data_IF_531948474515
#
_entry.id   IF_531948474515
#
_cell.length_a   1.000
_cell.length_b   1.000
_cell.length_c   1.000
_cell.angle_alpha   90.00
_cell.angle_beta   90.00
_cell.angle_gamma   90.00
#
_symmetry.space_group_name_H-M   'P 1'
#
loop_
_entity.id
_entity.type
_entity.pdbx_description
1 polymer ?
#
# COMPACT_ATOMS: atom_id res chain seq x y z
N UNK A 1 11.61 30.31 -6.94
CA UNK A 1 12.61 29.26 -6.78
C UNK A 1 11.95 28.24 -5.82
N UNK A 2 11.68 28.60 -4.39
CA UNK A 2 11.69 27.74 -3.23
C UNK A 2 10.27 27.25 -3.71
N UNK A 3 9.36 27.59 -3.58
CA UNK A 3 7.55 27.17 -3.52
C UNK A 3 7.01 26.17 -4.48
N UNK A 4 7.86 25.96 -5.44
CA UNK A 4 7.16 25.31 -6.06
C UNK A 4 7.49 23.78 -5.56
N UNK A 5 8.84 23.45 -5.31
CA UNK A 5 9.04 22.39 -4.61
C UNK A 5 8.61 21.66 -3.62
N UNK A 6 8.12 22.74 -2.28
CA UNK A 6 7.43 22.61 -1.65
C UNK A 6 6.04 22.14 -1.97
N UNK A 7 5.24 22.67 -2.90
CA UNK A 7 3.91 22.31 -3.51
C UNK A 7 4.14 20.98 -3.95
N UNK A 8 4.87 20.74 -4.91
CA UNK A 8 4.70 19.07 -5.05
C UNK A 8 5.41 18.35 -3.96
N UNK A 9 5.52 18.36 -3.05
CA UNK A 9 5.91 17.37 -2.03
C UNK A 9 5.10 17.79 -1.12
N UNK A 10 4.41 18.29 -0.82
CA UNK A 10 2.77 18.33 -0.34
C UNK A 10 2.07 17.46 -1.25
N UNK A 11 1.70 17.61 -2.31
CA UNK A 11 1.27 16.79 -3.14
C UNK A 11 1.58 15.33 -2.52
N UNK A 12 2.48 15.23 -2.96
CA UNK A 12 3.32 14.05 -3.10
C UNK A 12 2.94 12.78 -1.35
N UNK A 13 2.92 13.55 -0.85
CA UNK A 13 3.31 13.49 0.79
C UNK A 13 1.15 12.80 0.56
N UNK A 14 0.49 13.73 0.44
CA UNK A 14 -1.09 13.52 0.63
C UNK A 14 -1.48 12.42 -0.29
N UNK A 15 -0.70 12.12 -1.67
CA UNK A 15 -1.38 11.04 -2.91
C UNK A 15 -0.30 9.70 -1.98
N UNK A 16 0.94 9.92 -1.35
CA UNK A 16 1.51 8.32 -1.08
C UNK A 16 0.49 8.29 0.28
N UNK A 17 -0.31 8.71 1.01
CA UNK A 17 -1.04 8.70 2.42
C UNK A 17 -1.80 8.14 2.01
N UNK A 18 -2.78 8.36 0.89
CA UNK A 18 -4.26 7.64 0.06
C UNK A 18 -3.89 6.40 -0.68
N UNK A 19 -3.12 6.17 -1.29
CA UNK A 19 -2.89 4.89 -1.60
C UNK A 19 -2.21 3.87 -0.44
N UNK A 20 -1.72 4.50 0.10
CA UNK A 20 -1.33 3.27 1.39
C UNK A 20 -2.29 2.82 2.45
N UNK A 21 -3.03 4.02 2.65
CA UNK A 21 -4.40 3.74 3.28
C UNK A 21 -5.31 3.36 2.56
N UNK A 22 -5.34 2.93 0.55
CA UNK A 22 -6.23 1.89 0.22
C UNK A 22 -5.99 0.57 0.23
N UNK A 23 -4.09 0.38 0.55
CA UNK A 23 -3.51 -0.78 0.26
C UNK A 23 -4.34 -1.36 1.64
N UNK A 24 -3.80 -0.57 3.13
CA UNK A 24 -4.48 -1.42 4.26
C UNK A 24 -6.20 -1.80 4.38
N UNK A 25 -6.90 -0.79 3.48
CA UNK A 25 -8.54 -1.03 3.70
C UNK A 25 -8.28 -2.29 2.96
N UNK A 26 -7.99 -2.66 1.73
CA UNK A 26 -7.99 -4.40 1.04
C UNK A 26 -7.32 -5.06 1.48
N UNK A 27 -5.85 -5.12 2.31
CA UNK A 27 -5.87 -6.20 3.76
C UNK A 27 -6.95 -6.39 4.44
N UNK A 28 -7.22 -5.60 5.15
CA UNK A 28 -8.40 -5.62 6.37
C UNK A 28 -9.58 -6.20 5.34
N UNK A 29 -10.12 -5.92 4.93
CA UNK A 29 -11.15 -6.68 3.84
C UNK A 29 -10.93 -8.32 3.47
N UNK A 30 -10.03 -8.34 3.15
CA UNK A 30 -9.07 -10.23 2.32
C UNK A 30 -9.23 -11.02 3.99
N UNK A 31 -8.92 -10.22 5.19
CA UNK A 31 -8.31 -10.44 6.45
C UNK A 31 -10.44 -10.69 6.95
N UNK A 32 -11.18 -9.90 6.87
CA UNK A 32 -12.26 -10.33 7.72
C UNK A 32 -13.07 -11.36 6.14
N UNK A 33 -12.75 -11.48 5.54
CA UNK A 33 -13.50 -12.73 4.15
C UNK A 33 -12.72 -14.17 4.82
N UNK A 34 -11.29 -13.99 4.96
CA UNK A 34 -10.42 -15.32 5.59
C UNK A 34 -11.29 -15.74 7.04
N UNK A 35 -11.91 -14.82 8.19
CA UNK A 35 -12.74 -15.45 8.98
C UNK A 35 -13.92 -16.33 8.31
N UNK A 36 -14.39 -15.97 7.32
CA UNK A 36 -15.54 -17.05 6.73
C UNK A 36 -14.96 -18.72 6.21
N UNK A 37 -13.67 -18.33 5.88
CA UNK A 37 -13.08 -19.34 5.17
C UNK A 37 -12.18 -20.47 6.29
N UNK A 38 -12.15 -19.99 6.89
CA UNK A 38 -11.36 -20.83 7.98
C UNK A 38 -10.87 -20.14 9.26
N UNK A 39 -10.71 -20.83 10.86
CA UNK A 39 -10.44 -20.39 11.95
C UNK A 39 -8.77 -20.32 12.10
N UNK A 40 -8.38 -21.26 11.49
CA UNK A 40 -6.64 -21.30 11.66
C UNK A 40 -5.64 -19.81 11.56
N UNK A 41 -5.56 -19.27 12.11
CA UNK A 41 -4.84 -17.87 12.00
C UNK A 41 -3.54 -17.74 10.94
N UNK A 42 -3.20 -19.15 10.56
CA UNK A 42 -2.03 -19.23 9.23
C UNK A 42 -2.66 -19.77 8.38
N UNK A 43 -3.75 -20.44 8.12
CA UNK A 43 -4.43 -20.41 6.78
C UNK A 43 -4.56 -19.11 6.66
N UNK A 44 -5.61 -18.43 7.34
CA UNK A 44 -6.37 -17.01 7.36
C UNK A 44 -5.19 -16.38 6.67
N UNK A 45 -3.57 -16.29 7.11
CA UNK A 45 -2.75 -15.23 7.04
C UNK A 45 -2.20 -15.60 5.53
N UNK A 46 -1.87 -17.40 4.95
CA UNK A 46 -1.49 -17.28 3.85
C UNK A 46 -2.84 -16.97 3.15
N UNK A 47 -3.65 -17.00 3.15
CA UNK A 47 -5.03 -16.72 2.34
C UNK A 47 -5.14 -15.41 2.14
N UNK A 48 -5.09 -13.86 3.28
CA UNK A 48 -4.62 -12.78 2.57
C UNK A 48 -3.59 -12.54 2.47
N UNK A 49 -2.09 -13.30 2.45
CA UNK A 49 -0.96 -12.97 1.40
C UNK A 49 -1.15 -13.41 0.26
N UNK A 50 -2.19 -14.29 0.02
CA UNK A 50 -1.79 -14.87 -0.99
C UNK A 50 -3.07 -13.64 -2.08
N UNK A 51 -3.91 -13.36 -2.16
CA UNK A 51 -5.44 -12.39 -2.50
C UNK A 51 -4.99 -10.91 -2.14
N UNK A 52 -4.70 -10.74 -0.96
CA UNK A 52 -4.56 -9.19 -0.75
C UNK A 52 -3.33 -8.77 -1.49
N UNK A 53 -2.39 -9.59 -1.24
CA UNK A 53 -0.56 -9.39 -2.24
C UNK A 53 -1.36 -9.15 -3.12
N UNK A 54 -1.86 -10.41 -4.15
CA UNK A 54 -1.84 -10.65 -5.70
C UNK A 54 -2.98 -9.26 -6.05
N UNK A 55 -3.51 -8.68 -5.37
CA UNK A 55 -4.73 -7.53 -5.83
C UNK A 55 -3.92 -6.76 -5.71
N UNK A 56 -3.31 -5.64 -4.36
CA UNK A 56 -2.73 -5.03 -3.79
C UNK A 56 -1.26 -4.99 -5.32
N UNK A 57 -0.63 -6.11 -5.04
CA UNK A 57 0.66 -5.73 -6.33
C UNK A 57 0.08 -5.13 -7.79
N UNK A 58 -1.26 -5.36 -8.30
CA UNK A 58 -1.41 -5.36 -9.66
C UNK A 58 -1.84 -3.45 -9.55
N UNK A 59 -2.26 -3.04 -8.19
CA UNK A 59 -2.73 -1.56 -8.14
C UNK A 59 -1.20 -1.08 -8.03
N UNK A 60 -0.17 -1.59 -6.93
CA UNK A 60 0.86 -0.75 -6.97
C UNK A 60 1.36 -0.79 -8.76
N UNK A 61 1.47 -1.82 -9.50
CA UNK A 61 2.37 -1.79 -10.41
C UNK A 61 1.52 -0.76 -11.59
N UNK A 62 0.38 -0.64 -11.20
CA UNK A 62 -0.44 0.28 -12.43
C UNK A 62 -0.33 1.94 -12.05
N UNK A 63 -0.21 1.72 -10.22
CA UNK A 63 0.21 3.50 -10.05
C UNK A 63 1.64 3.62 -10.44
N UNK A 64 2.80 2.50 -9.98
CA UNK A 64 3.59 3.06 -10.36
C UNK A 64 4.19 3.22 -12.30
N UNK A 65 3.60 2.15 -12.89
CA UNK A 65 3.41 2.81 -14.28
C UNK A 65 2.94 4.24 -14.39
N UNK A 66 1.57 4.15 -14.12
CA UNK A 66 1.28 5.93 -13.91
C UNK A 66 2.09 7.05 -13.53
N UNK A 67 2.91 6.73 -12.74
CA UNK A 67 3.75 7.59 -11.85
C UNK A 67 5.39 7.69 -13.31
N UNK A 68 5.58 6.60 -13.77
CA UNK A 68 6.54 6.50 -14.92
C UNK A 68 6.32 7.16 -15.86
N UNK A 69 5.17 7.01 -16.35
CA UNK A 69 4.96 7.35 -17.50
C UNK A 69 4.90 9.62 -17.54
N UNK A 70 4.69 9.73 -16.52
CA UNK A 70 5.24 11.09 -16.26
C UNK A 70 6.76 11.78 -16.12
N UNK A 71 7.45 10.38 -16.62
CA UNK A 71 8.86 10.78 -17.08
C UNK A 71 8.94 11.01 -18.65
N UNK A 72 8.06 10.68 -19.63
CA UNK A 72 7.73 11.10 -20.86
C UNK A 72 7.10 12.39 -21.57
N UNK A 73 7.19 13.01 -20.11
CA UNK A 73 6.56 15.00 -19.88
C UNK A 73 7.78 15.51 -20.69
N UNK A 74 7.58 16.41 -21.17
CA UNK A 74 8.52 17.76 -21.37
C UNK A 74 8.94 18.26 -20.55
N UNK A 75 8.00 18.25 -19.26
CA UNK A 75 8.33 19.22 -17.52
C UNK A 75 9.26 18.64 -16.99
N UNK A 76 10.99 19.42 -16.67
CA UNK A 76 11.88 18.46 -15.77
C UNK A 76 11.30 18.55 -14.77
N UNK A 77 10.67 18.87 -14.60
CA UNK A 77 10.27 18.89 -12.53
C UNK A 77 9.06 17.98 -12.57
N UNK A 78 8.16 17.54 -13.50
CA UNK A 78 7.41 16.16 -13.50
C UNK A 78 7.77 14.87 -13.42
N UNK A 79 9.39 14.79 -14.01
CA UNK A 79 9.90 13.84 -14.37
C UNK A 79 11.03 13.26 -13.47
N UNK A 80 11.48 14.17 -12.61
CA UNK A 80 11.74 14.30 -11.32
C UNK A 80 10.77 13.46 -10.24
N UNK A 81 9.77 14.25 -10.15
CA UNK A 81 8.63 13.88 -9.06
C UNK A 81 8.27 12.50 -9.21
N UNK A 82 7.89 12.32 -11.07
CA UNK A 82 7.29 11.02 -11.02
C UNK A 82 8.02 9.43 -10.85
N UNK A 83 9.53 9.99 -10.54
CA UNK A 83 10.71 9.30 -10.71
C UNK A 83 10.75 8.71 -9.12
N UNK A 84 11.17 9.72 -8.37
CA UNK A 84 10.68 9.91 -6.53
C UNK A 84 9.07 9.19 -6.06
N UNK A 85 8.21 9.23 -6.30
CA UNK A 85 6.64 9.04 -6.13
C UNK A 85 6.88 7.88 -6.38
N UNK A 86 6.92 7.16 -7.68
CA UNK A 86 7.17 5.63 -8.13
C UNK A 86 7.77 4.63 -7.44
N UNK A 87 8.84 5.33 -6.62
CA UNK A 87 9.70 4.98 -5.46
C UNK A 87 9.17 4.48 -4.85
N UNK A 88 8.82 5.57 -3.73
CA UNK A 88 7.55 5.68 -2.71
C UNK A 88 6.15 4.15 -2.63
N UNK A 89 6.26 4.73 -3.75
CA UNK A 89 4.71 4.00 -3.91
C UNK A 89 4.98 2.74 -3.57
N UNK A 90 5.98 2.13 -4.37
CA UNK A 90 6.76 0.86 -4.33
C UNK A 90 7.18 0.63 -2.50
N UNK A 91 8.32 1.25 -2.17
CA UNK A 91 8.56 1.24 -0.79
C UNK A 91 7.10 1.00 0.29
N UNK A 92 6.15 1.93 0.14
CA UNK A 92 5.07 1.90 0.46
C UNK A 92 4.60 0.97 0.67
N UNK A 93 4.21 0.12 -0.71
CA UNK A 93 3.67 -1.73 -0.70
C UNK A 93 4.29 -2.27 0.18
N UNK A 94 5.81 -2.67 -0.29
CA UNK A 94 6.70 -3.20 0.79
C UNK A 94 6.33 -3.21 2.16
N UNK A 95 6.40 -2.22 2.86
CA UNK A 95 6.24 -1.60 4.12
C UNK A 95 4.62 -2.31 4.12
N UNK A 96 3.62 -1.74 3.56
CA UNK A 96 2.19 -2.41 4.36
C UNK A 96 2.06 -3.87 4.02
N UNK A 97 3.01 -4.60 3.01
CA UNK A 97 2.81 -6.16 2.94
C UNK A 97 3.73 -6.21 4.14
N UNK A 98 4.63 -6.44 4.10
CA UNK A 98 5.05 -6.84 5.39
C UNK A 98 4.59 -6.68 7.11
N UNK A 99 4.58 -5.13 6.83
CA UNK A 99 4.06 -4.69 8.37
C UNK A 99 2.44 -4.98 9.02
N UNK A 100 1.54 -4.87 8.02
CA UNK A 100 0.41 -5.23 7.86
C UNK A 100 -0.40 -6.94 8.66
N UNK A 101 -0.02 -7.37 7.31
CA UNK A 101 -0.14 -9.03 8.07
C UNK A 101 0.19 -9.40 9.52
N UNK A 102 1.32 -9.23 9.87
CA UNK A 102 1.76 -9.24 11.45
C UNK A 102 0.68 -9.06 12.46
N UNK A 103 0.65 -7.42 12.06
CA UNK A 103 -0.29 -6.61 12.97
C UNK A 103 -1.80 -7.02 12.94
N UNK A 104 -2.10 -7.16 12.22
CA UNK A 104 -3.70 -7.90 11.93
C UNK A 104 -3.98 -9.61 13.05
N UNK A 105 -2.26 -10.12 13.05
CA UNK A 105 -2.61 -11.46 13.76
C UNK A 105 -2.49 -11.05 15.08
N UNK A 106 -1.37 -10.51 15.68
CA UNK A 106 -1.47 -9.56 16.87
C UNK A 106 -2.59 -9.13 17.26
N UNK A 107 -3.48 -8.28 16.62
CA UNK A 107 -4.36 -7.62 16.89
C UNK A 107 -5.29 -8.46 16.99
N UNK A 108 -5.71 -9.73 16.60
CA UNK A 108 -6.73 -10.98 16.66
C UNK A 108 -6.57 -12.27 17.86
N UNK A 109 -5.36 -12.12 18.23
CA UNK A 109 -4.49 -12.68 19.53
C UNK A 109 -4.86 -11.51 20.51
N UNK A 110 -4.73 -10.42 20.49
CA UNK A 110 -4.81 -9.94 22.03
C UNK A 110 -6.48 -9.98 22.05
N UNK A 111 -7.22 -9.85 21.27
CA UNK A 111 -8.78 -9.85 21.22
C UNK A 111 -9.41 -11.42 21.23
N UNK A 112 -8.98 -12.39 21.38
CA UNK A 112 -9.24 -13.45 21.63
C UNK A 112 -8.91 -13.71 23.27
N UNK A 113 -7.67 -13.36 23.58
CA UNK A 113 -7.26 -13.27 24.87
C UNK A 113 -8.23 -12.28 25.94
N UNK A 114 -8.93 -11.30 25.58
CA UNK A 114 -9.83 -10.36 26.21
C UNK A 114 -11.22 -10.93 26.31
N UNK A 115 -11.11 -12.06 25.48
CA UNK A 115 -12.98 -13.23 25.53
C UNK A 115 -12.58 -14.35 26.53
#
# INVERSE_FOLDING_TARGET
>A
GNSTVSLMMCVAVFVIVGIGSDMIFVYTDFWKQSAQHSRDPVKRLRFTYLQAGSSTAASTFTTAMSFLANLASVLRALREFGFFMGCCVVAAWLIVFLAYPPMLVVAERCHQGMR
#
